data_IF_605748567055
#
_entry.id   IF_605748567055
#
_cell.length_a   1.000
_cell.length_b   1.000
_cell.length_c   1.000
_cell.angle_alpha   90.00
_cell.angle_beta   90.00
_cell.angle_gamma   90.00
#
_symmetry.space_group_name_H-M   'P 1'
#
loop_
_entity.id
_entity.type
_entity.pdbx_description
1 polymer ?
#
# COMPACT_ATOMS: atom_id res chain seq x y z
N UNK A 1 14.50 -1.40 4.98
CA UNK A 1 14.16 0.18 4.89
C UNK A 1 14.66 0.96 3.97
N UNK A 2 14.49 0.04 2.85
CA UNK A 2 14.96 0.67 1.10
C UNK A 2 14.30 1.71 1.12
N UNK A 3 12.94 1.98 1.03
CA UNK A 3 12.57 3.87 0.74
C UNK A 3 12.92 4.41 1.59
N UNK A 4 13.48 4.81 2.96
CA UNK A 4 13.95 5.40 3.76
C UNK A 4 15.70 6.10 2.99
N UNK A 5 16.21 5.27 1.67
CA UNK A 5 17.36 5.37 1.29
C UNK A 5 17.35 6.16 0.09
N UNK A 6 15.93 6.08 -0.12
CA UNK A 6 16.18 7.09 -1.73
C UNK A 6 16.21 8.19 -1.79
N UNK A 7 15.92 9.09 -0.84
CA UNK A 7 16.38 11.01 -0.31
C UNK A 7 17.79 10.90 -0.54
N UNK A 8 18.98 9.37 -0.39
CA UNK A 8 20.37 9.87 -0.28
C UNK A 8 21.15 9.43 -1.52
N UNK A 9 20.18 8.46 -2.26
CA UNK A 9 20.60 7.90 -3.68
C UNK A 9 19.98 8.44 -4.87
N UNK A 10 19.02 9.44 -4.93
CA UNK A 10 18.36 10.07 -6.08
C UNK A 10 19.09 11.31 -5.57
N UNK A 11 19.42 11.59 -6.81
CA UNK A 11 20.43 12.96 -7.06
C UNK A 11 19.80 13.98 -8.10
N UNK A 12 19.09 13.65 -9.18
CA UNK A 12 18.68 14.41 -10.20
C UNK A 12 16.89 15.04 -9.90
N UNK A 13 16.27 13.88 -9.56
CA UNK A 13 14.99 14.54 -9.54
C UNK A 13 14.66 15.29 -8.14
N UNK A 14 13.78 16.42 -7.90
CA UNK A 14 12.85 17.10 -6.62
C UNK A 14 12.28 16.50 -6.27
N UNK A 15 11.42 15.75 -7.37
CA UNK A 15 10.16 15.03 -6.49
C UNK A 15 9.84 13.43 -6.85
N UNK A 16 9.83 12.41 -6.30
CA UNK A 16 9.67 11.03 -6.77
C UNK A 16 8.56 10.17 -6.12
N UNK A 17 7.40 9.34 -6.95
CA UNK A 17 6.85 8.50 -6.48
C UNK A 17 7.00 7.31 -6.26
N UNK A 18 7.38 7.15 -5.53
CA UNK A 18 7.26 5.69 -4.45
C UNK A 18 6.16 4.82 -4.77
N UNK A 19 6.75 3.54 -4.61
CA UNK A 19 5.14 2.29 -4.68
C UNK A 19 6.28 0.93 -4.28
N UNK A 20 5.25 0.17 -3.45
CA UNK A 20 5.59 -0.93 -2.58
C UNK A 20 5.62 -1.74 -4.24
N UNK A 21 6.24 -3.01 -3.77
CA UNK A 21 6.04 -4.04 -5.61
C UNK A 21 4.12 -4.65 -5.60
N UNK A 22 3.66 -4.85 -4.47
CA UNK A 22 2.54 -5.08 -4.33
C UNK A 22 1.26 -4.17 -4.26
N UNK A 23 1.57 -2.85 -5.76
CA UNK A 23 0.53 -2.18 -6.26
C UNK A 23 0.75 -2.01 -7.77
N UNK A 24 -0.43 -1.78 -8.14
CA UNK A 24 -0.80 -1.85 -9.77
C UNK A 24 -1.11 -0.35 -10.41
N UNK A 25 -0.38 -0.12 -10.93
CA UNK A 25 -0.81 1.19 -11.72
C UNK A 25 -2.01 0.49 -12.81
N UNK A 26 -3.13 1.72 -12.08
CA UNK A 26 -4.53 1.23 -13.20
C UNK A 26 -4.74 1.79 -14.17
N UNK A 27 -4.12 3.22 -14.04
CA UNK A 27 -4.38 4.50 -15.03
C UNK A 27 -2.83 4.85 -15.40
N UNK A 28 -2.90 5.68 -16.22
CA UNK A 28 -2.11 6.77 -16.61
C UNK A 28 -1.45 7.52 -15.12
N UNK A 29 -0.32 8.24 -14.89
CA UNK A 29 -0.10 8.81 -13.52
C UNK A 29 0.22 10.24 -14.09
N UNK A 30 -0.71 11.30 -13.85
CA UNK A 30 0.36 12.86 -14.35
C UNK A 30 0.94 13.31 -13.03
N UNK A 31 1.81 13.67 -13.47
CA UNK A 31 3.01 14.39 -11.91
C UNK A 31 2.37 15.38 -12.07
N UNK A 32 2.06 15.95 -12.62
CA UNK A 32 1.81 17.49 -12.74
C UNK A 32 0.20 17.16 -11.90
N UNK A 33 -0.50 16.24 -11.16
CA UNK A 33 -1.69 16.13 -10.66
C UNK A 33 -1.18 15.82 -9.24
N UNK A 34 0.27 15.25 -9.22
CA UNK A 34 0.80 15.00 -7.92
C UNK A 34 1.12 16.09 -7.00
N UNK A 35 0.80 16.12 -5.25
CA UNK A 35 1.63 17.31 -4.59
C UNK A 35 2.72 17.36 -4.95
N UNK A 36 2.93 18.49 -3.97
CA UNK A 36 4.24 18.94 -4.58
C UNK A 36 4.69 19.06 -2.88
N UNK A 37 5.29 17.80 -1.88
CA UNK A 37 4.92 17.76 -0.53
C UNK A 37 6.38 18.49 -0.20
N UNK A 38 6.62 19.41 0.87
CA UNK A 38 7.68 19.70 2.07
C UNK A 38 8.66 18.86 2.29
N UNK A 39 8.34 17.51 2.57
CA UNK A 39 8.45 16.18 2.89
C UNK A 39 8.34 15.19 1.96
N UNK A 40 6.85 14.76 2.43
CA UNK A 40 6.36 13.53 2.01
C UNK A 40 4.48 13.88 1.51
N UNK A 41 3.79 12.96 0.72
CA UNK A 41 2.54 13.13 0.73
C UNK A 41 2.27 11.93 0.58
N UNK A 42 1.14 11.26 1.48
CA UNK A 42 0.84 9.77 1.68
C UNK A 42 -0.53 9.97 1.75
N UNK A 43 -1.03 8.87 2.16
CA UNK A 43 -2.65 8.37 2.21
C UNK A 43 -2.94 7.83 3.10
N UNK A 44 -3.80 7.84 4.12
CA UNK A 44 -4.44 7.13 5.11
C UNK A 44 -4.26 5.55 5.25
N UNK A 45 -3.88 4.78 6.08
CA UNK A 45 -3.33 3.40 6.50
C UNK A 45 -4.71 2.61 5.98
N UNK A 46 -5.65 2.91 6.90
CA UNK A 46 -6.92 2.00 7.14
C UNK A 46 -8.12 2.31 6.68
N UNK A 47 -8.02 3.76 7.46
CA UNK A 47 -9.42 4.71 7.27
C UNK A 47 -9.86 5.25 5.94
N UNK A 48 -10.66 5.24 5.26
CA UNK A 48 -11.06 5.69 4.08
C UNK A 48 -11.20 7.19 3.98
N UNK A 49 -12.30 7.52 5.36
CA UNK A 49 -12.01 9.25 5.14
C UNK A 49 -10.83 9.86 5.98
N UNK A 50 -10.02 10.58 5.25
CA UNK A 50 -9.00 11.64 5.74
C UNK A 50 -8.73 12.27 6.79
N UNK A 51 -10.33 13.01 7.35
CA UNK A 51 -10.45 13.47 8.19
C UNK A 51 -10.23 12.67 9.90
N UNK A 52 -10.18 11.14 9.75
CA UNK A 52 -10.04 10.12 10.70
C UNK A 52 -8.92 9.41 10.89
N UNK A 53 -7.98 9.88 9.50
CA UNK A 53 -6.35 9.58 9.51
C UNK A 53 -5.51 9.64 11.03
N UNK A 54 -5.16 8.77 11.54
CA UNK A 54 -4.49 8.55 12.64
C UNK A 54 -2.73 8.19 12.26
N UNK A 55 -2.39 7.33 11.23
CA UNK A 55 -1.04 6.94 10.53
C UNK A 55 -1.48 6.49 8.94
N UNK A 56 -0.61 7.18 8.05
CA UNK A 56 -1.04 7.01 6.98
C UNK A 56 0.08 5.28 6.62
N UNK A 57 -0.14 5.24 5.40
CA UNK A 57 0.53 3.99 4.58
C UNK A 57 1.39 4.43 4.19
N UNK A 58 3.11 3.97 3.78
CA UNK A 58 4.18 4.15 3.10
C UNK A 58 3.92 3.22 1.92
N UNK A 59 3.19 2.20 1.46
CA UNK A 59 3.02 1.81 0.35
C UNK A 59 3.20 2.31 -1.25
N UNK A 60 2.65 3.80 -1.03
CA UNK A 60 2.80 4.95 -1.89
C UNK A 60 3.03 6.19 -1.12
N UNK A 61 4.02 6.89 -2.01
CA UNK A 61 4.56 8.03 -1.21
C UNK A 61 4.73 8.39 -2.34
N UNK A 62 4.32 10.38 -2.26
CA UNK A 62 5.34 11.25 -3.14
C UNK A 62 6.87 11.78 -2.32
N UNK A 63 7.53 11.70 -2.66
CA UNK A 63 8.81 12.41 -1.58
C UNK A 63 9.05 13.42 -2.33
N UNK A 64 9.60 14.76 -1.54
CA UNK A 64 10.63 16.07 -1.89
C UNK A 64 11.92 15.23 -1.45
N UNK A 65 13.17 15.10 -2.30
CA UNK A 65 13.78 14.42 -2.11
C UNK A 65 14.91 15.21 -0.88
N UNK A 66 14.94 16.69 -1.65
CA UNK A 66 15.58 17.70 -0.63
C UNK A 66 15.19 17.77 1.07
N UNK A 67 13.63 17.82 1.14
CA UNK A 67 13.30 18.04 2.40
C UNK A 67 13.48 15.95 2.92
N UNK A 68 13.34 15.12 2.37
CA UNK A 68 13.42 14.02 3.28
C UNK A 68 14.60 13.83 3.63
N UNK A 69 16.23 14.23 3.05
CA UNK A 69 17.12 14.19 3.49
C UNK A 69 17.47 14.99 4.85
N UNK A 70 16.76 15.62 4.76
CA UNK A 70 16.78 16.34 6.74
C UNK A 70 16.50 15.13 7.87
N UNK A 71 14.92 14.90 7.03
CA UNK A 71 14.16 13.52 7.94
C UNK A 71 14.86 12.26 7.87
N UNK A 72 15.85 12.03 7.09
CA UNK A 72 16.98 10.54 6.91
C UNK A 72 18.00 10.70 8.42
N UNK A 73 18.77 12.13 8.03
CA UNK A 73 19.91 12.53 9.41
C UNK A 73 18.91 12.28 10.47
N UNK A 74 17.73 13.05 10.90
CA UNK A 74 16.97 12.25 12.31
C UNK A 74 16.64 10.73 12.25
N UNK A 75 16.56 9.97 11.28
CA UNK A 75 16.03 8.46 11.16
C UNK A 75 17.39 8.15 11.77
N UNK A 76 18.45 8.24 10.84
CA UNK A 76 19.62 7.77 11.14
C UNK A 76 20.21 7.80 12.67
N UNK A 77 20.07 8.75 13.13
CA UNK A 77 20.02 9.10 15.16
C UNK A 77 19.39 8.31 15.72
N UNK A 78 18.01 8.20 15.51
CA UNK A 78 17.26 7.42 16.22
C UNK A 78 17.14 6.09 15.82
N UNK A 79 17.54 5.47 14.85
CA UNK A 79 18.52 4.05 14.78
C UNK A 79 20.06 3.61 15.22
N UNK A 80 20.70 5.20 15.61
CA UNK A 80 21.67 4.82 16.61
C UNK A 80 21.52 4.80 17.58
N UNK A 81 20.78 5.51 18.21
CA UNK A 81 20.44 5.59 20.30
C UNK A 81 19.80 4.60 20.37
N UNK A 82 19.50 3.16 19.11
CA UNK A 82 18.65 2.13 19.26
C UNK A 82 17.11 2.45 20.31
N UNK A 83 16.32 3.86 19.46
CA UNK A 83 15.29 4.29 19.82
C UNK A 83 14.43 2.96 19.64
N UNK A 84 13.04 2.13 19.90
CA UNK A 84 12.31 2.15 19.58
C UNK A 84 11.03 2.52 18.69
N UNK A 85 10.73 1.71 17.59
CA UNK A 85 9.51 2.37 16.75
C UNK A 85 8.19 2.34 17.72
N UNK A 86 7.74 3.25 18.13
CA UNK A 86 6.67 2.88 18.99
C UNK A 86 5.54 2.26 18.25
N UNK A 87 5.51 2.73 17.00
CA UNK A 87 4.43 1.73 15.98
C UNK A 87 4.54 0.38 15.58
N UNK A 88 5.59 0.25 16.00
CA UNK A 88 5.96 -1.67 15.54
C UNK A 88 6.26 -1.99 14.33
N UNK A 89 5.67 -0.87 13.29
CA UNK A 89 5.43 -1.05 11.60
C UNK A 89 6.68 -0.85 10.68
N UNK A 90 7.93 -1.42 10.96
CA UNK A 90 9.34 -0.94 10.45
C UNK A 90 9.62 0.28 9.91
N UNK A 91 9.97 0.57 9.13
CA UNK A 91 10.22 1.81 8.46
C UNK A 91 8.79 2.80 8.27
N UNK A 92 7.60 1.87 7.67
CA UNK A 92 6.61 3.07 7.82
C UNK A 92 6.36 3.37 9.26
N UNK A 93 6.88 3.25 10.44
CA UNK A 93 6.50 3.20 11.83
C UNK A 93 6.92 4.48 12.04
N UNK A 94 8.73 4.47 11.76
CA UNK A 94 9.24 5.55 11.39
C UNK A 94 9.38 6.88 10.71
N UNK A 95 8.52 6.67 9.30
CA UNK A 95 8.01 7.37 8.44
C UNK A 95 6.94 8.16 9.19
N UNK A 96 6.18 7.46 9.90
CA UNK A 96 5.02 7.93 10.37
C UNK A 96 5.52 9.19 11.72
N UNK A 97 6.45 8.44 12.47
CA UNK A 97 6.67 9.50 13.26
C UNK A 97 7.72 10.38 13.57
N UNK A 98 8.44 10.34 12.39
CA UNK A 98 9.20 11.67 11.45
C UNK A 98 8.22 12.85 10.54
N UNK A 99 7.22 11.98 10.29
CA UNK A 99 6.46 13.34 9.16
C UNK A 99 5.21 13.04 9.03
N UNK A 100 4.17 12.33 10.14
CA UNK A 100 3.19 12.72 9.92
C UNK A 100 2.25 13.97 10.24
N UNK A 101 3.18 14.44 11.15
CA UNK A 101 2.54 15.97 11.04
C UNK A 101 2.85 17.00 10.38
N UNK A 102 4.10 16.87 9.47
CA UNK A 102 4.02 17.47 8.44
C UNK A 102 3.67 17.12 7.08
N UNK A 103 3.26 15.84 7.14
CA UNK A 103 3.08 14.87 5.75
C UNK A 103 1.76 15.95 4.97
N UNK A 104 1.70 15.87 3.88
CA UNK A 104 0.81 16.51 2.69
C UNK A 104 -0.32 15.16 2.58
N UNK A 105 -1.44 15.33 2.23
CA UNK A 105 -2.44 14.26 1.68
C UNK A 105 -2.08 13.83 0.17
N UNK A 106 -1.91 12.50 -0.10
CA UNK A 106 -1.89 12.10 -1.17
C UNK A 106 -3.36 11.42 -1.52
N UNK A 107 -4.24 12.04 -2.97
CA UNK A 107 -5.38 11.23 -2.75
C UNK A 107 -5.53 9.97 -2.85
N UNK A 108 -6.84 9.50 -1.97
CA UNK A 108 -7.09 8.21 -1.62
C UNK A 108 -6.85 7.00 -3.26
N UNK A 109 -7.44 7.59 -3.77
CA UNK A 109 -7.10 7.19 -6.06
C UNK A 109 -5.59 6.51 -6.07
N UNK A 110 -4.78 7.25 -5.42
CA UNK A 110 -3.40 7.19 -5.94
C UNK A 110 -2.36 5.93 -4.33
N UNK A 111 -3.63 5.49 -3.70
CA UNK A 111 -3.48 4.41 -3.09
C UNK A 111 -4.29 3.71 -2.62
N UNK A 112 -5.08 3.37 -3.21
CA UNK A 112 -6.58 2.54 -3.11
C UNK A 112 -6.42 0.98 -2.76
N UNK A 113 -6.79 0.66 -1.25
CA UNK A 113 -6.48 -0.29 -0.78
C UNK A 113 -7.75 -1.18 -1.54
N UNK A 114 -7.86 -2.69 -2.06
CA UNK A 114 -9.38 -3.41 -2.56
C UNK A 114 -10.18 -3.28 -0.96
N UNK A 115 -9.43 -3.67 0.05
CA UNK A 115 -10.64 -3.34 1.47
C UNK A 115 -11.59 -2.44 1.76
N UNK A 116 -11.54 -1.14 0.61
CA UNK A 116 -12.12 0.00 0.64
C UNK A 116 -13.20 -0.46 -0.18
N UNK A 117 -13.26 -1.14 -0.80
CA UNK A 117 -14.41 -1.59 -2.17
C UNK A 117 -13.52 -1.08 -3.44
N UNK A 118 -14.81 -1.00 -4.62
CA UNK A 118 -14.66 -0.92 -5.93
C UNK A 118 -14.57 0.63 -6.09
N UNK A 119 -13.22 1.15 -6.94
CA UNK A 119 -13.29 2.79 -7.26
C UNK A 119 -12.88 2.90 -8.60
N UNK A 120 -13.70 2.96 -9.68
CA UNK A 120 -13.52 3.03 -11.04
C UNK A 120 -12.56 4.93 -11.36
N UNK A 121 -12.23 5.38 -10.34
CA UNK A 121 -11.24 6.18 -10.41
C UNK A 121 -10.17 6.10 -9.62
N UNK A 122 -9.62 4.55 -9.22
CA UNK A 122 -8.63 4.41 -8.36
C UNK A 122 -7.31 4.25 -9.78
N UNK A 123 -6.65 4.81 -9.23
CA UNK A 123 -5.16 5.02 -10.67
C UNK A 123 -4.22 4.45 -9.83
N UNK A 124 -3.76 3.85 -8.21
CA UNK A 124 -3.07 2.49 -8.07
C UNK A 124 -3.81 1.74 -7.08
N UNK A 125 -3.61 0.34 -7.32
CA UNK A 125 -3.77 -0.50 -6.21
C UNK A 125 -3.36 -1.11 -5.58
N UNK A 126 -3.34 -1.06 -4.63
CA UNK A 126 -2.25 -1.48 -3.07
C UNK A 126 -2.97 -2.85 -2.58
N UNK A 127 -2.38 -3.80 -2.94
CA UNK A 127 -2.81 -4.94 -2.46
C UNK A 127 -2.48 -5.08 -0.80
N UNK A 128 -2.85 -3.91 -0.41
CA UNK A 128 -2.19 -3.95 1.34
C UNK A 128 -3.22 -4.94 1.95
N UNK A 129 -2.30 -6.21 2.77
CA UNK A 129 -2.89 -7.57 3.14
C UNK A 129 -3.08 -8.37 2.29
N UNK A 130 -4.12 -9.10 1.74
CA UNK A 130 -3.95 -9.97 0.87
C UNK A 130 -3.21 -9.78 -0.89
N UNK A 131 -2.50 -10.44 -1.14
CA UNK A 131 -1.67 -10.75 -2.36
C UNK A 131 -2.72 -11.45 -3.55
N UNK A 132 -2.20 -11.25 -4.80
CA UNK A 132 -2.68 -12.16 -5.82
C UNK A 132 -1.51 -13.53 -5.80
N UNK A 133 -0.79 -13.40 -5.36
CA UNK A 133 0.31 -14.10 -5.13
C UNK A 133 0.43 -15.13 -4.15
N UNK A 134 -0.22 -15.02 -3.16
CA UNK A 134 -0.49 -15.64 -1.37
C UNK A 134 -0.92 -17.05 -1.75
N UNK A 135 -0.03 -17.68 -1.23
CA UNK A 135 -0.14 -19.31 -0.94
C UNK A 135 -1.07 -19.41 -0.33
N UNK A 136 -1.96 -20.89 -0.51
CA UNK A 136 -2.90 -21.65 0.18
C UNK A 136 -2.53 -21.43 1.68
N UNK A 137 -1.70 -21.74 1.96
CA UNK A 137 -0.97 -21.68 3.79
C UNK A 137 -1.06 -20.26 4.13
N UNK A 138 -0.48 -19.20 3.42
CA UNK A 138 -0.94 -17.54 3.58
C UNK A 138 -2.08 -17.30 3.66
N UNK A 139 -3.33 -18.51 2.81
CA UNK A 139 -4.09 -17.60 2.92
C UNK A 139 -5.13 -18.35 4.41
N UNK A 140 -4.72 -19.56 4.52
CA UNK A 140 -5.15 -19.91 6.15
C UNK A 140 -4.67 -19.44 7.48
N UNK A 141 -3.27 -17.92 7.08
CA UNK A 141 -3.27 -17.26 7.85
C UNK A 141 -3.42 -15.76 7.90
N UNK A 142 -4.66 -15.78 6.99
CA UNK A 142 -5.39 -14.65 6.97
C UNK A 142 -6.82 -14.80 7.55
N UNK A 143 -7.14 -16.16 7.56
CA UNK A 143 -8.73 -16.13 8.15
C UNK A 143 -8.35 -16.42 9.41
N UNK A 144 -7.06 -16.46 10.12
CA UNK A 144 -6.91 -16.52 11.81
C UNK A 144 -6.93 -14.72 11.77
N UNK A 145 -6.57 -13.81 11.04
CA UNK A 145 -6.18 -12.23 11.35
C UNK A 145 -6.93 -12.05 11.33
N UNK A 146 -7.12 -11.14 12.58
CA UNK A 146 -8.01 -10.70 13.34
C UNK A 146 -7.95 -9.29 12.62
N UNK A 147 -7.33 -8.56 11.86
CA UNK A 147 -7.22 -7.37 11.07
C UNK A 147 -8.23 -7.52 9.96
N UNK A 148 -7.76 -8.88 9.12
CA UNK A 148 -9.04 -8.74 7.96
C UNK A 148 -10.35 -9.13 8.15
N UNK A 149 -10.81 -9.63 9.40
CA UNK A 149 -11.86 -9.48 10.33
C UNK A 149 -12.22 -7.68 10.85
N UNK A 150 -11.16 -7.10 10.96
CA UNK A 150 -12.10 -5.54 11.60
C UNK A 150 -12.12 -4.72 9.93
N UNK A 151 -11.31 -5.02 9.43
CA UNK A 151 -11.21 -4.30 7.86
C UNK A 151 -12.35 -4.50 7.37
N UNK A 152 -12.65 -6.31 7.13
CA UNK A 152 -14.14 -6.41 6.43
C UNK A 152 -15.41 -5.78 6.82
N UNK A 153 -15.61 -6.17 8.17
CA UNK A 153 -16.69 -5.59 9.49
C UNK A 153 -16.48 -4.09 9.07
N UNK A 154 -15.29 -3.40 8.84
CA UNK A 154 -15.63 -1.68 9.01
C UNK A 154 -15.89 -1.90 7.38
N UNK A 155 -15.72 -2.46 6.77
CA UNK A 155 -15.59 -1.95 4.98
C UNK A 155 -16.82 -3.00 4.21
N UNK A 156 -18.15 -3.05 4.08
CA UNK A 156 -18.78 -4.20 3.60
C UNK A 156 -18.49 -4.54 2.36
N UNK A 157 -18.01 -3.44 1.77
CA UNK A 157 -17.61 -3.58 -0.18
C UNK A 157 -16.09 -4.35 -0.33
N UNK A 158 -15.50 -4.80 0.84
CA UNK A 158 -13.67 -5.05 0.78
C UNK A 158 -13.60 -6.20 -0.10
N UNK A 159 -14.78 -6.98 0.40
CA UNK A 159 -14.11 -8.95 -0.15
C UNK A 159 -14.35 -8.42 -1.84
N UNK A 160 -15.69 -7.85 -2.31
CA UNK A 160 -16.20 -7.35 -3.69
C UNK A 160 -14.96 -6.67 -4.10
N UNK A 161 -14.27 -5.84 -3.34
CA UNK A 161 -12.94 -5.35 -3.98
C UNK A 161 -11.78 -5.85 -4.48
N UNK A 162 -11.37 -6.84 -3.29
CA UNK A 162 -10.39 -7.99 -3.45
C UNK A 162 -10.96 -8.30 -4.75
N UNK A 163 -12.36 -9.29 -5.00
CA UNK A 163 -12.70 -10.44 -6.31
C UNK A 163 -12.40 -9.63 -7.87
N UNK A 164 -12.65 -8.08 -7.51
CA UNK A 164 -12.78 -7.17 -8.77
C UNK A 164 -11.48 -7.43 -9.22
N UNK A 165 -10.72 -6.40 -8.27
CA UNK A 165 -9.49 -6.36 -8.46
C UNK A 165 -8.40 -7.27 -8.76
N UNK A 166 -8.14 -8.30 -7.95
CA UNK A 166 -7.87 -10.31 -8.37
C UNK A 166 -8.22 -10.46 -10.17
N UNK A 167 -9.41 -10.20 -10.12
CA UNK A 167 -10.03 -10.49 -11.41
C UNK A 167 -9.36 -9.91 -12.57
N UNK A 168 -9.43 -8.37 -12.50
CA UNK A 168 -8.60 -7.88 -13.49
C UNK A 168 -7.16 -8.20 -13.85
N UNK A 169 -6.19 -8.92 -12.77
CA UNK A 169 -5.30 -8.92 -12.63
C UNK A 169 -5.02 -10.05 -13.11
N UNK A 170 -5.61 -10.97 -13.03
CA UNK A 170 -5.77 -12.23 -13.69
C UNK A 170 -6.09 -12.60 -14.86
N UNK A 171 -7.14 -11.29 -15.43
CA UNK A 171 -6.96 -11.33 -17.09
C UNK A 171 -5.86 -10.58 -17.86
N UNK A 172 -5.58 -9.85 -16.91
CA UNK A 172 -4.18 -9.08 -17.54
C UNK A 172 -3.20 -9.66 -17.98
N UNK A 173 -2.71 -10.65 -16.85
CA UNK A 173 -1.68 -12.10 -16.53
C UNK A 173 -2.31 -13.15 -17.71
N UNK A 174 -3.08 -13.26 -18.01
CA UNK A 174 -4.39 -13.99 -18.90
C UNK A 174 -3.67 -13.72 -20.79
N UNK A 175 -3.39 -12.24 -20.46
CA UNK A 175 -2.90 -12.07 -22.02
C UNK A 175 -1.77 -11.81 -22.33
N UNK A 176 -1.16 -12.14 -21.18
CA UNK A 176 0.88 -12.38 -21.03
C UNK A 176 1.43 -13.09 -21.48
N UNK A 177 0.37 -14.68 -21.93
CA UNK A 177 1.03 -16.20 -22.29
C UNK A 177 1.93 -16.44 -21.14
N UNK A 178 1.65 -17.21 -20.09
CA UNK A 178 2.62 -17.32 -18.94
C UNK A 178 1.42 -17.91 -18.20
N UNK A 179 1.20 -19.05 -18.83
CA UNK A 179 -0.11 -19.95 -18.68
C UNK A 179 -0.24 -20.33 -17.40
N UNK A 180 1.66 -20.65 -17.28
CA UNK A 180 1.56 -21.43 -15.32
C UNK A 180 1.16 -20.72 -14.83
N UNK A 181 1.67 -19.08 -14.34
CA UNK A 181 1.79 -18.30 -13.48
C UNK A 181 -0.15 -18.18 -13.74
N UNK A 182 -0.63 -18.03 -14.68
CA UNK A 182 -2.02 -17.52 -14.64
C UNK A 182 -2.37 -18.87 -13.96
N UNK A 183 -2.46 -19.90 -14.34
CA UNK A 183 -2.93 -21.05 -13.61
C UNK A 183 -3.15 -21.66 -12.46
N UNK A 184 -1.82 -21.49 -12.19
CA UNK A 184 -1.71 -21.05 -10.30
C UNK A 184 -2.44 -20.35 -9.50
N UNK A 185 -2.67 -18.86 -10.22
CA UNK A 185 -2.66 -18.22 -9.34
C UNK A 185 -4.02 -18.26 -9.53
N UNK A 186 -4.83 -18.39 -10.91
CA UNK A 186 -6.76 -18.81 -10.70
C UNK A 186 -6.81 -19.90 -9.43
N UNK A 187 -6.17 -20.77 -9.13
CA UNK A 187 -6.50 -21.55 -7.98
C UNK A 187 -6.24 -21.07 -6.85
N UNK A 188 -5.43 -20.50 -6.79
CA UNK A 188 -5.85 -19.08 -5.36
C UNK A 188 -6.87 -18.38 -5.27
N UNK A 189 -7.04 -17.63 -5.96
CA UNK A 189 -7.81 -17.08 -6.68
C UNK A 189 -9.29 -17.35 -6.55
N UNK A 190 -9.32 -18.91 -6.75
CA UNK A 190 -10.81 -19.79 -6.60
C UNK A 190 -11.26 -19.93 -4.72
N UNK A 191 -10.18 -19.93 -4.22
CA UNK A 191 -10.57 -19.72 -3.09
C UNK A 191 -10.98 -18.46 -2.17
N UNK A 192 -10.45 -17.30 -2.54
CA UNK A 192 -10.92 -16.12 -2.29
C UNK A 192 -11.60 -15.61 -2.87
N UNK A 193 -12.92 -16.47 -3.79
CA UNK A 193 -14.07 -16.27 -4.28
C UNK A 193 -15.27 -16.79 -3.22
N UNK A 194 -14.87 -17.61 -2.32
CA UNK A 194 -15.29 -17.97 -1.28
C UNK A 194 -15.77 -17.10 -0.14
N UNK A 195 -16.99 -16.81 -0.06
CA UNK A 195 -17.10 -15.93 1.21
C UNK A 195 -16.88 -16.70 2.25
N UNK A 196 -16.96 -17.57 2.98
CA UNK A 196 -16.40 -18.49 3.73
C UNK A 196 -15.20 -18.84 4.17
N UNK A 197 -14.48 -19.17 3.06
CA UNK A 197 -13.16 -19.10 3.19
C UNK A 197 -12.22 -17.77 4.62
N UNK A 198 -13.10 -16.84 4.37
CA UNK A 198 -12.78 -15.35 4.97
C UNK A 198 -13.56 -15.38 6.79
N UNK A 199 -14.75 -16.09 6.69
CA UNK A 199 -15.21 -15.70 8.00
C UNK A 199 -15.27 -17.58 8.47
N UNK A 200 -14.38 -18.49 8.55
CA UNK A 200 -14.48 -19.45 8.75
C UNK A 200 -12.91 -19.74 9.74
#
# INVERSE_FOLDING_TARGET
FMRMEIPVVEKEEKYVLYSDIDVIFNADILLEELPHPTYLAAAPEYERNVEDMEYFNAGVLVMNIQGMKEKYEEFILKMKNRERNISGLFDQGYLNELCFKDMELLPIEYNWKPYWGINDKAKLIHFHGMKPSSNLNEAGFITDNSFFRIVFDANPGGYAGYVYYFTQFYDYLGRKEDKWLYNHLQEVFNLYKDPSFFFS
#
